data_IF_422187665516
#
_entry.id   IF_422187665516
#
_cell.length_a   1.000
_cell.length_b   1.000
_cell.length_c   1.000
_cell.angle_alpha   90.00
_cell.angle_beta   90.00
_cell.angle_gamma   90.00
#
_symmetry.space_group_name_H-M   'P 1'
#
loop_
_entity.id
_entity.type
_entity.pdbx_description
1 polymer ?
#
# COMPACT_ATOMS: atom_id res chain seq x y z
N UNK A 1 -23.99 20.43 17.95
CA UNK A 1 -22.60 21.08 18.95
C UNK A 1 -22.04 20.42 19.07
N UNK A 2 -22.52 19.62 20.30
CA UNK A 2 -21.36 18.84 21.38
C UNK A 2 -20.96 17.13 20.65
N UNK A 3 -21.38 16.74 19.97
CA UNK A 3 -20.70 15.25 19.50
C UNK A 3 -19.47 15.33 18.35
N UNK A 4 -19.76 16.77 17.96
CA UNK A 4 -18.92 16.95 16.65
C UNK A 4 -17.44 17.52 17.08
N UNK A 5 -17.51 18.04 18.30
CA UNK A 5 -16.45 18.60 18.93
C UNK A 5 -15.07 17.26 19.92
N UNK A 6 -16.12 16.42 20.21
CA UNK A 6 -15.42 15.32 20.70
C UNK A 6 -14.71 14.05 19.77
N UNK A 7 -15.93 14.37 18.42
CA UNK A 7 -14.97 13.47 17.43
C UNK A 7 -13.80 14.47 17.29
N UNK A 8 -13.43 15.17 17.29
CA UNK A 8 -12.09 15.90 17.01
C UNK A 8 -10.67 15.77 17.74
N UNK A 9 -11.09 15.66 19.10
CA UNK A 9 -9.95 15.35 19.75
C UNK A 9 -9.24 14.12 20.22
N UNK A 10 -9.94 13.02 19.19
CA UNK A 10 -9.15 12.08 18.99
C UNK A 10 -8.75 11.78 17.61
N UNK A 11 -8.11 12.73 16.84
CA UNK A 11 -7.02 12.71 15.90
C UNK A 11 -6.51 14.20 16.39
N UNK A 12 -6.54 14.34 17.39
CA UNK A 12 -5.26 15.97 18.16
C UNK A 12 -3.72 15.14 17.86
N UNK A 13 -3.62 14.22 17.89
CA UNK A 13 -2.10 14.13 17.54
C UNK A 13 -1.70 13.64 16.06
N UNK A 14 -2.69 13.60 15.27
CA UNK A 14 -2.87 13.43 13.90
C UNK A 14 -3.06 14.48 12.53
N UNK A 15 -1.96 15.22 12.23
CA UNK A 15 -2.33 16.48 11.61
C UNK A 15 -3.18 16.55 10.45
N UNK A 16 -2.88 14.95 9.66
CA UNK A 16 -3.49 14.68 8.55
C UNK A 16 -5.02 14.36 8.88
N UNK A 17 -5.62 13.54 10.14
CA UNK A 17 -6.93 13.14 10.10
C UNK A 17 -7.39 14.52 10.73
N UNK A 18 -6.73 15.13 11.78
CA UNK A 18 -7.50 16.72 12.20
C UNK A 18 -7.88 17.48 10.99
N UNK A 19 -6.89 17.66 9.65
CA UNK A 19 -7.34 18.45 8.84
C UNK A 19 -8.15 18.00 8.07
N UNK A 20 -8.30 16.57 7.40
CA UNK A 20 -9.33 16.14 7.00
C UNK A 20 -10.82 16.29 7.70
N UNK A 21 -10.82 15.71 9.35
CA UNK A 21 -12.00 15.53 10.14
C UNK A 21 -13.00 17.29 9.63
N UNK A 22 -11.81 18.02 9.80
CA UNK A 22 -12.58 19.86 9.79
C UNK A 22 -12.56 20.57 8.46
N UNK A 23 -12.10 19.77 7.34
CA UNK A 23 -11.92 19.33 5.87
C UNK A 23 -11.51 21.14 5.58
N UNK A 24 -10.02 21.26 6.66
CA UNK A 24 -9.50 21.93 5.68
C UNK A 24 -8.45 21.58 5.04
N UNK A 25 -8.62 21.87 4.01
CA UNK A 25 -7.81 21.51 2.72
C UNK A 25 -6.40 22.49 2.49
N UNK A 26 -6.24 23.57 3.18
CA UNK A 26 -5.11 24.51 3.30
C UNK A 26 -4.26 24.30 4.46
N UNK A 27 -4.59 23.55 5.60
CA UNK A 27 -3.99 22.88 6.76
C UNK A 27 -3.64 21.29 6.03
N UNK A 28 -4.37 20.95 5.23
CA UNK A 28 -3.70 19.41 4.83
C UNK A 28 -2.78 19.47 3.65
N UNK A 29 -2.82 20.91 2.66
CA UNK A 29 -2.15 20.79 1.89
C UNK A 29 -0.27 20.96 2.44
N UNK A 30 -0.70 22.26 3.44
CA UNK A 30 0.66 22.57 4.18
C UNK A 30 1.32 21.50 4.92
N UNK A 31 0.77 20.81 5.55
CA UNK A 31 0.79 19.29 6.29
C UNK A 31 1.91 18.54 5.15
N UNK A 32 1.10 18.11 3.72
CA UNK A 32 1.81 17.43 2.87
C UNK A 32 2.89 18.34 1.86
N UNK A 33 2.90 19.43 1.92
CA UNK A 33 4.10 20.25 1.85
C UNK A 33 5.38 20.28 2.46
N UNK A 34 5.18 19.78 3.93
CA UNK A 34 6.15 20.27 4.71
C UNK A 34 6.72 18.62 4.84
N UNK A 35 5.93 17.79 4.53
CA UNK A 35 6.90 15.95 4.34
C UNK A 35 8.06 15.90 3.18
N UNK A 36 8.72 15.29 3.57
CA UNK A 36 10.05 15.01 2.27
C UNK A 36 9.72 14.65 1.20
N UNK A 37 9.82 14.60 -0.22
CA UNK A 37 9.41 14.49 -1.32
C UNK A 37 9.79 12.72 -1.85
N UNK A 38 8.85 12.58 -1.94
CA UNK A 38 9.31 10.74 -2.12
C UNK A 38 9.55 10.72 -3.66
N UNK A 39 10.69 10.05 -3.79
CA UNK A 39 11.51 9.57 -5.05
C UNK A 39 11.02 9.06 -6.54
N UNK A 40 10.83 9.96 -7.29
CA UNK A 40 10.16 9.45 -8.93
C UNK A 40 11.09 8.18 -9.26
N UNK A 41 10.45 7.04 -10.38
CA UNK A 41 10.40 6.41 -10.91
C UNK A 41 12.26 7.04 -11.85
N UNK A 42 13.17 6.07 -11.49
CA UNK A 42 14.49 6.34 -12.14
C UNK A 42 15.39 7.02 -11.97
N UNK A 43 14.82 8.08 -10.29
CA UNK A 43 15.67 8.84 -9.53
C UNK A 43 16.52 8.06 -8.63
N UNK A 44 16.32 6.51 -8.32
CA UNK A 44 16.84 5.55 -7.27
C UNK A 44 17.71 4.21 -8.16
N UNK A 45 19.04 4.65 -8.33
CA UNK A 45 19.77 3.55 -9.38
C UNK A 45 20.61 2.86 -7.83
N UNK A 46 21.29 2.83 -7.12
CA UNK A 46 22.03 2.02 -6.21
C UNK A 46 21.21 1.63 -5.07
N UNK A 47 21.66 0.52 -4.13
CA UNK A 47 21.02 -0.10 -3.03
C UNK A 47 20.85 1.29 -1.60
N UNK A 48 22.30 1.86 -1.86
CA UNK A 48 22.36 3.27 -0.65
C UNK A 48 21.43 4.27 -1.01
N UNK A 49 20.89 4.59 -2.18
CA UNK A 49 20.09 5.22 -2.56
C UNK A 49 18.54 4.93 -1.94
N UNK A 50 18.07 3.75 -2.51
CA UNK A 50 17.10 3.00 -2.18
C UNK A 50 16.69 2.95 -1.05
N UNK A 51 17.56 2.79 0.30
CA UNK A 51 17.18 2.27 1.56
C UNK A 51 16.88 4.05 2.30
N UNK A 52 17.79 4.89 1.76
CA UNK A 52 17.51 6.49 2.09
C UNK A 52 16.08 6.20 1.69
N UNK A 53 15.85 6.39 0.38
CA UNK A 53 14.33 6.82 -0.15
C UNK A 53 13.42 5.91 0.29
N UNK A 54 13.39 4.65 0.88
CA UNK A 54 12.74 4.04 1.49
C UNK A 54 12.68 4.67 3.35
N UNK A 55 13.57 4.83 3.78
CA UNK A 55 13.46 6.01 5.26
C UNK A 55 12.95 7.23 5.34
N UNK A 56 13.01 7.66 3.86
CA UNK A 56 11.37 9.46 3.77
C UNK A 56 10.70 8.45 3.31
N UNK A 57 10.34 7.92 2.81
CA UNK A 57 9.24 6.68 2.96
C UNK A 57 8.07 7.04 3.42
N UNK A 58 9.01 6.14 4.69
CA UNK A 58 8.43 5.44 6.15
C UNK A 58 7.95 7.03 7.06
N UNK A 59 9.01 7.81 6.71
CA UNK A 59 8.56 9.16 7.62
C UNK A 59 7.19 10.16 6.86
N UNK A 60 7.16 10.00 5.57
CA UNK A 60 5.80 10.08 4.96
C UNK A 60 5.22 9.61 5.20
N UNK A 61 5.07 7.72 5.18
CA UNK A 61 3.91 6.87 6.03
C UNK A 61 3.44 7.41 7.03
N UNK A 62 4.45 7.77 8.22
CA UNK A 62 4.20 8.05 9.61
C UNK A 62 3.05 9.20 9.47
N UNK A 63 2.86 9.97 8.56
CA UNK A 63 2.34 11.08 8.80
C UNK A 63 0.59 11.09 8.04
N UNK A 64 0.62 10.52 6.66
CA UNK A 64 -0.57 10.34 5.99
C UNK A 64 -1.16 9.05 6.13
N UNK A 65 -0.16 8.00 6.28
CA UNK A 65 -0.92 6.78 6.41
C UNK A 65 -1.31 6.27 7.63
N UNK A 66 -1.50 7.37 9.11
CA UNK A 66 -1.07 6.94 10.55
C UNK A 66 -2.64 6.01 10.43
N UNK A 67 -2.43 5.31 11.50
CA UNK A 67 -3.87 4.54 12.10
C UNK A 67 -4.25 4.33 13.15
N UNK A 68 -3.36 5.21 14.16
CA UNK A 68 -3.37 5.28 15.58
C UNK A 68 -4.98 5.95 16.06
N UNK A 69 -5.64 5.50 15.63
CA UNK A 69 -7.19 6.24 15.42
C UNK A 69 -8.03 5.41 15.49
N UNK A 70 -9.64 5.93 16.33
CA UNK A 70 -10.31 4.60 16.63
C UNK A 70 -10.71 4.28 15.04
N UNK A 71 -10.95 2.85 14.85
CA UNK A 71 -11.40 2.13 14.16
C UNK A 71 -10.06 1.72 13.08
N UNK A 72 -9.20 2.02 13.63
CA UNK A 72 -7.55 1.95 12.48
C UNK A 72 -7.52 2.70 11.25
N UNK A 73 -8.29 3.87 10.72
CA UNK A 73 -8.48 4.11 9.54
C UNK A 73 -7.13 5.27 9.25
N UNK A 74 -7.41 5.53 8.39
CA UNK A 74 -5.97 6.40 7.26
C UNK A 74 -6.86 7.68 7.27
N UNK A 75 -6.22 8.86 7.07
CA UNK A 75 -6.85 9.81 6.33
C UNK A 75 -7.63 9.95 5.22
N UNK A 76 -7.28 8.97 4.81
CA UNK A 76 -8.04 8.64 3.24
C UNK A 76 -9.44 7.81 3.71
N UNK A 77 -9.01 6.87 4.23
CA UNK A 77 -10.47 5.96 4.90
C UNK A 77 -11.62 7.38 5.85
N UNK A 78 -11.11 8.30 6.00
CA UNK A 78 -12.14 9.36 6.96
C UNK A 78 -12.53 10.18 6.01
N UNK A 79 -11.69 10.83 4.46
CA UNK A 79 -11.65 11.29 3.59
C UNK A 79 -13.23 10.82 2.42
N UNK A 80 -12.76 9.10 2.54
CA UNK A 80 -13.91 8.30 2.05
C UNK A 80 -15.32 8.51 2.49
N UNK A 81 -15.00 8.16 3.96
CA UNK A 81 -16.56 8.53 4.82
C UNK A 81 -16.99 9.62 4.86
N UNK A 82 -16.47 11.21 5.13
CA UNK A 82 -16.43 11.92 4.83
C UNK A 82 -17.50 12.81 3.29
N UNK A 83 -17.01 11.73 2.51
CA UNK A 83 -17.43 12.14 0.90
C UNK A 83 -16.30 13.22 0.49
N UNK A 84 -15.03 13.19 0.98
CA UNK A 84 -14.46 14.31 0.62
C UNK A 84 -13.43 14.58 -0.43
N UNK A 85 -13.97 14.56 -1.83
CA UNK A 85 -13.11 14.16 -2.79
C UNK A 85 -11.64 15.11 -3.01
N UNK A 86 -11.70 16.09 -1.97
CA UNK A 86 -10.65 17.35 -2.50
C UNK A 86 -9.49 16.80 -1.51
N UNK A 87 -9.68 16.00 -0.09
CA UNK A 87 -9.08 15.67 0.73
C UNK A 87 -8.44 14.50 0.31
N UNK A 88 -9.05 13.45 -0.35
CA UNK A 88 -8.60 12.33 -1.50
C UNK A 88 -7.69 12.49 -2.30
N UNK A 89 -8.09 13.70 -3.12
CA UNK A 89 -7.09 14.21 -3.98
C UNK A 89 -5.64 14.33 -3.35
N UNK A 90 -5.77 15.35 -2.53
CA UNK A 90 -4.47 15.58 -1.96
C UNK A 90 -3.33 14.54 -1.40
N UNK A 91 -4.43 13.35 -0.69
CA UNK A 91 -3.91 12.44 0.04
C UNK A 91 -3.26 11.53 -0.80
N UNK A 92 -3.69 11.11 -1.81
CA UNK A 92 -3.54 10.18 -2.90
C UNK A 92 -1.93 10.48 -4.07
N UNK A 93 -2.18 12.33 -4.36
CA UNK A 93 -1.18 12.94 -4.45
C UNK A 93 -0.19 12.80 -3.99
N UNK A 94 0.28 12.95 -2.44
CA UNK A 94 0.94 13.14 -1.54
C UNK A 94 1.87 11.73 -1.38
N UNK A 95 0.99 10.75 -2.13
CA UNK A 95 1.63 8.92 -1.86
C UNK A 95 0.55 7.97 -0.85
N UNK A 96 -0.31 8.21 -0.49
CA UNK A 96 -1.06 7.66 0.70
C UNK A 96 -1.38 6.29 0.39
N UNK A 97 -0.95 5.36 1.26
CA UNK A 97 -1.00 4.21 1.07
C UNK A 97 -2.94 3.76 0.67
N UNK A 98 -3.00 3.51 -0.09
CA UNK A 98 -4.66 3.05 -0.09
C UNK A 98 -4.95 1.44 0.34
N UNK A 99 -3.84 0.55 0.03
CA UNK A 99 -4.09 -0.68 0.58
C UNK A 99 -3.82 -1.13 1.70
N UNK A 100 -3.71 -0.13 2.66
CA UNK A 100 -3.68 0.04 3.93
C UNK A 100 -5.61 -0.58 4.72
N UNK A 101 -6.04 -1.29 5.33
CA UNK A 101 -7.02 -1.91 6.39
C UNK A 101 -7.22 -1.01 7.53
N UNK A 102 -8.64 -0.84 7.50
CA UNK A 102 -9.49 -0.13 8.87
C UNK A 102 -9.00 -1.63 9.67
N UNK A 103 -9.88 -1.33 10.92
CA UNK A 103 -10.27 -2.33 12.12
C UNK A 103 -11.42 -3.43 11.29
N UNK A 104 -12.07 -3.01 9.96
CA UNK A 104 -13.25 -4.14 9.24
C UNK A 104 -12.49 -4.84 8.50
N UNK A 105 -11.23 -4.78 7.76
CA UNK A 105 -10.01 -4.92 6.98
C UNK A 105 -10.56 -4.73 5.70
N UNK A 106 -11.10 -3.72 5.51
CA UNK A 106 -11.52 -2.63 4.32
C UNK A 106 -10.66 -1.50 4.14
N UNK A 107 -10.20 -1.62 3.14
CA UNK A 107 -9.34 -0.71 2.23
C UNK A 107 -10.11 1.10 2.03
N UNK A 108 -9.43 2.11 1.57
CA UNK A 108 -9.92 2.97 1.71
C UNK A 108 -10.80 3.20 0.08
N UNK A 109 -10.28 2.48 -0.84
CA UNK A 109 -10.97 2.10 -1.97
C UNK A 109 -12.32 1.16 -2.45
N UNK A 110 -11.89 -0.01 -1.08
CA UNK A 110 -12.83 -0.83 -1.05
C UNK A 110 -14.39 0.14 -0.18
N UNK A 111 -13.95 0.46 0.53
CA UNK A 111 -15.09 1.74 0.91
C UNK A 111 -15.60 2.30 0.36
N UNK A 112 -14.88 3.26 -0.25
CA UNK A 112 -15.51 3.91 -1.29
C UNK A 112 -16.15 3.31 -2.16
N UNK A 113 -16.14 1.89 -2.66
CA UNK A 113 -16.88 1.28 -3.63
C UNK A 113 -18.22 1.25 -3.21
N UNK A 114 -17.77 0.56 -1.99
CA UNK A 114 -19.19 -0.11 -0.95
C UNK A 114 -19.96 1.06 -0.81
N UNK A 115 -19.62 2.31 -0.53
CA UNK A 115 -20.54 3.79 -0.25
C UNK A 115 -20.67 4.11 -1.25
N UNK A 116 -20.29 3.64 -2.43
CA UNK A 116 -20.72 4.59 -3.72
C UNK A 116 -19.90 5.89 -4.18
N UNK A 117 -19.00 6.09 -3.20
CA UNK A 117 -18.61 7.36 -3.56
C UNK A 117 -17.25 7.63 -4.91
N UNK A 118 -17.95 7.29 -6.01
CA UNK A 118 -17.36 6.92 -7.60
C UNK A 118 -16.34 7.99 -7.56
N UNK A 119 -16.65 8.93 -7.32
CA UNK A 119 -15.36 10.18 -7.55
C UNK A 119 -14.13 10.17 -6.70
N UNK A 120 -14.24 9.31 -5.78
CA UNK A 120 -12.98 9.19 -4.70
C UNK A 120 -12.44 7.83 -5.35
N UNK A 121 -12.90 6.82 -5.20
CA UNK A 121 -12.89 5.80 -6.51
C UNK A 121 -11.74 6.06 -7.03
N UNK A 122 -11.81 6.61 -8.09
CA UNK A 122 -12.00 7.05 -9.49
C UNK A 122 -10.15 8.00 -9.36
N UNK A 123 -10.45 8.97 -8.40
CA UNK A 123 -9.01 9.71 -8.10
C UNK A 123 -8.16 8.69 -7.59
N UNK A 124 -8.44 7.26 -6.50
CA UNK A 124 -7.96 6.24 -6.09
C UNK A 124 -7.44 5.40 -7.15
N UNK A 125 -7.94 5.12 -7.95
CA UNK A 125 -8.00 4.56 -9.25
C UNK A 125 -7.06 4.99 -10.63
N UNK A 126 -6.72 6.24 -10.56
CA UNK A 126 -5.46 7.42 -11.74
C UNK A 126 -4.07 6.73 -10.89
N UNK A 127 -4.24 7.49 -9.33
CA UNK A 127 -2.80 7.62 -8.48
C UNK A 127 -2.41 6.23 -8.66
N UNK A 128 -3.01 5.07 -8.52
CA UNK A 128 -2.44 3.95 -8.05
C UNK A 128 -1.39 3.53 -8.68
N UNK A 129 -1.93 2.74 -10.14
CA UNK A 129 -0.57 2.61 -10.75
C UNK A 129 0.52 3.18 -10.80
N UNK A 130 0.71 4.40 -11.49
CA UNK A 130 1.90 5.44 -10.95
C UNK A 130 2.50 5.00 -9.51
N UNK A 131 1.98 4.73 -8.58
CA UNK A 131 2.63 5.13 -7.17
C UNK A 131 2.92 3.43 -6.30
N UNK A 132 2.40 2.92 -7.25
CA UNK A 132 2.88 1.28 -7.13
C UNK A 132 3.92 0.98 -7.94
N UNK A 133 4.26 1.66 -9.20
CA UNK A 133 5.70 1.58 -10.13
C UNK A 133 6.28 2.42 -9.15
N UNK A 134 6.37 3.74 -8.84
CA UNK A 134 7.34 4.59 -8.27
C UNK A 134 7.36 4.03 -6.73
N UNK A 135 6.91 3.01 -6.23
CA UNK A 135 7.31 2.49 -4.96
C UNK A 135 8.15 0.85 -5.21
N UNK A 136 7.82 0.48 -6.47
CA UNK A 136 8.81 -0.41 -6.99
C UNK A 136 9.93 -0.17 -7.71
N UNK A 137 10.00 1.03 -8.44
CA UNK A 137 11.30 1.61 -8.83
C UNK A 137 12.33 2.16 -7.67
N UNK A 138 11.66 2.59 -6.58
CA UNK A 138 12.42 2.54 -5.41
C UNK A 138 13.08 1.71 -4.70
N UNK A 139 12.57 0.49 -4.66
CA UNK A 139 12.62 -1.08 -3.89
C UNK A 139 13.52 -1.61 -4.52
N UNK A 140 13.60 -1.38 -6.31
CA UNK A 140 14.11 -2.41 -7.67
C UNK A 140 15.86 -2.30 -6.53
N UNK A 141 16.35 -1.38 -6.79
CA UNK A 141 17.75 -1.48 -6.32
C UNK A 141 18.48 -2.55 -5.25
N UNK A 142 17.83 -2.18 -4.05
CA UNK A 142 18.08 -3.06 -2.65
C UNK A 142 17.36 -4.53 -2.95
N UNK A 143 16.64 -4.78 -3.77
CA UNK A 143 15.75 -5.84 -4.14
C UNK A 143 17.28 -7.07 -5.00
N UNK A 144 17.50 -6.18 -6.29
CA UNK A 144 18.58 -6.72 -6.96
C UNK A 144 19.99 -6.79 -6.50
N UNK A 145 20.52 -6.13 -5.81
CA UNK A 145 21.48 -6.20 -4.71
C UNK A 145 21.65 -7.34 -3.71
N UNK A 146 20.29 -7.55 -2.96
CA UNK A 146 19.80 -8.86 -2.05
C UNK A 146 20.38 -10.00 -2.72
N UNK A 147 19.62 -10.22 -4.02
CA UNK A 147 19.26 -11.16 -5.01
C UNK A 147 20.86 -11.76 -5.81
N UNK A 148 21.85 -11.12 -6.02
CA UNK A 148 23.17 -10.85 -6.31
C UNK A 148 24.30 -11.13 -5.00
N UNK A 149 23.48 -11.04 -3.51
CA UNK A 149 24.44 -12.08 -2.37
C UNK A 149 24.30 -13.14 -2.28
N UNK A 150 22.50 -13.59 -2.51
CA UNK A 150 22.11 -15.07 -2.46
C UNK A 150 22.70 -15.55 -3.46
N UNK A 151 23.20 -16.86 -2.91
CA UNK A 151 24.10 -17.92 -4.05
C UNK A 151 23.50 -18.37 -4.87
N UNK A 152 24.28 -18.75 -6.66
CA UNK A 152 23.08 -19.15 -7.29
C UNK A 152 22.60 -20.45 -7.22
N UNK A 153 20.93 -20.71 -7.48
CA UNK A 153 20.66 -21.65 -6.98
C UNK A 153 19.81 -22.56 -7.81
N UNK A 154 18.57 -23.59 -7.72
CA UNK A 154 17.43 -23.88 -8.05
C UNK A 154 16.87 -24.20 -7.18
N UNK A 155 15.94 -24.66 -7.00
CA UNK A 155 14.80 -25.10 -6.35
C UNK A 155 13.49 -25.73 -7.51
N UNK A 156 13.14 -26.74 -6.61
CA UNK A 156 11.62 -27.44 -7.19
C UNK A 156 10.70 -27.55 -6.01
N UNK A 157 9.56 -27.20 -6.09
CA UNK A 157 8.45 -27.12 -4.70
C UNK A 157 7.28 -27.92 -5.74
N UNK A 158 6.84 -28.96 -5.03
CA UNK A 158 6.04 -29.72 -5.44
C UNK A 158 4.48 -29.70 -4.42
N UNK A 159 3.32 -29.52 -5.24
CA UNK A 159 2.40 -29.47 -4.08
C UNK A 159 1.20 -30.55 -4.70
N UNK A 160 1.39 -30.93 -3.53
CA UNK A 160 0.23 -32.31 -3.37
C UNK A 160 -0.63 -31.46 -2.46
N UNK A 161 -2.53 -31.96 -2.79
CA UNK A 161 -3.45 -30.97 -2.22
C UNK A 161 -4.41 -32.72 -1.82
N UNK A 162 -4.10 -32.61 -0.22
CA UNK A 162 -4.70 -34.09 0.07
C UNK A 162 -6.08 -33.32 1.49
N UNK A 163 -7.33 -34.39 1.21
CA UNK A 163 -8.06 -34.01 1.91
C UNK A 163 -8.96 -34.94 2.60
N UNK A 164 -8.92 -34.88 3.90
CA UNK A 164 -9.61 -36.29 4.44
C UNK A 164 -11.15 -35.83 4.51
N UNK A 165 -11.70 -34.57 4.50
CA UNK A 165 -13.54 -34.26 3.94
C UNK A 165 -13.58 -34.25 2.82
N UNK A 166 -12.91 -34.27 1.89
CA UNK A 166 -13.24 -34.56 0.60
C UNK A 166 -12.64 -34.95 -0.34
N UNK A 167 -13.21 -36.09 -0.78
CA UNK A 167 -12.91 -37.79 -1.63
C UNK A 167 -12.25 -36.74 -3.07
N UNK A 168 -11.96 -37.69 -3.40
CA UNK A 168 -10.62 -37.57 -4.35
C UNK A 168 -9.54 -36.17 -4.55
N UNK A 169 -9.88 -35.54 -4.11
CA UNK A 169 -9.12 -33.88 -3.88
C UNK A 169 -8.05 -34.27 -4.64
N UNK A 170 -7.17 -35.07 -4.74
CA UNK A 170 -5.59 -35.10 -4.68
C UNK A 170 -5.62 -35.67 -6.55
N UNK A 171 -7.29 -35.83 -6.66
CA UNK A 171 -7.35 -36.54 -8.08
C UNK A 171 -7.96 -35.14 -8.66
N UNK A 172 -8.59 -34.10 -8.21
CA UNK A 172 -8.99 -33.21 -9.25
C UNK A 172 -8.49 -32.01 -8.67
N UNK A 173 -7.70 -31.73 -7.59
CA UNK A 173 -6.96 -30.52 -7.52
C UNK A 173 -5.82 -30.85 -8.08
N UNK A 174 -5.22 -29.52 -9.34
CA UNK A 174 -4.01 -29.47 -9.79
C UNK A 174 -3.02 -29.46 -9.22
N UNK A 175 -1.77 -30.32 -9.10
CA UNK A 175 -1.08 -30.83 -8.70
C UNK A 175 0.45 -29.80 -9.26
N UNK A 176 0.59 -28.65 -8.81
CA UNK A 176 2.00 -27.94 -9.72
C UNK A 176 2.92 -28.43 -8.69
N UNK A 177 4.10 -27.94 -9.93
CA UNK A 177 5.48 -28.17 -9.91
C UNK A 177 6.10 -26.49 -10.07
N UNK A 178 6.26 -25.89 -8.89
CA UNK A 178 7.14 -25.16 -9.49
C UNK A 178 8.44 -25.07 -9.37
N UNK A 179 9.21 -24.57 -10.43
CA UNK A 179 10.55 -24.73 -10.60
C UNK A 179 11.35 -23.60 -10.92
N UNK A 180 12.12 -22.79 -9.98
CA UNK A 180 13.04 -21.73 -9.94
C UNK A 180 14.53 -22.00 -9.77
N UNK A 181 14.41 -21.22 -10.77
CA UNK A 181 16.32 -21.01 -11.39
C UNK A 181 16.52 -19.59 -10.93
N UNK A 182 17.54 -19.58 -9.88
CA UNK A 182 18.14 -17.96 -9.99
C UNK A 182 19.93 -18.00 -10.26
N UNK A 183 20.21 -17.01 -10.95
CA UNK A 183 21.48 -16.46 -11.32
C UNK A 183 22.02 -15.18 -11.31
N UNK A 184 22.65 -15.23 -10.55
CA UNK A 184 23.18 -13.48 -10.26
C UNK A 184 21.65 -12.95 -9.61
N UNK A 185 21.20 -11.49 -10.55
CA UNK A 185 20.02 -11.00 -9.93
C UNK A 185 18.99 -11.39 -10.73
N UNK A 186 19.19 -12.26 -11.61
CA UNK A 186 18.44 -13.02 -12.70
C UNK A 186 17.40 -13.95 -11.92
N UNK A 187 16.11 -13.76 -11.96
CA UNK A 187 15.01 -15.02 -11.39
C UNK A 187 14.00 -15.53 -12.37
N UNK A 188 13.49 -17.06 -12.82
CA UNK A 188 13.41 -17.18 -13.99
C UNK A 188 12.09 -18.39 -13.15
N UNK A 189 10.70 -18.41 -12.82
CA UNK A 189 10.11 -19.80 -12.37
C UNK A 189 8.90 -20.15 -13.36
N UNK A 190 9.47 -21.46 -13.48
CA UNK A 190 8.35 -22.36 -14.51
C UNK A 190 7.39 -22.68 -13.89
N UNK A 191 5.95 -22.67 -14.00
CA UNK A 191 5.07 -23.64 -13.36
C UNK A 191 4.35 -24.66 -13.90
N UNK A 192 3.91 -25.74 -13.68
CA UNK A 192 3.12 -26.76 -14.23
C UNK A 192 1.85 -26.70 -13.61
N UNK A 193 0.86 -26.53 -14.72
CA UNK A 193 -0.61 -26.39 -14.14
C UNK A 193 -0.92 -27.82 -14.43
N UNK A 194 -0.90 -28.89 -13.86
CA UNK A 194 -1.66 -30.43 -14.24
C UNK A 194 -3.05 -30.69 -13.76
#
# INVERSE_FOLDING_TARGET
>A
GDKSMEDLTKYAHSPAHLAVARRDHAALRRTVTALPRLAKAGEVNNEAESLAAELRADEVSSVIDRRDVPGRETPLHLAVRLRDHVSAEILMAAGADWSLQNEHGWSALQEAVCTREEAIAMIIARHYQPLAWAKWCRRLPRIVASANRIRDFYMEITFHFESSVIPFIGRIAPSDTYRIWKRGSNLRADMTLA
#
